data_IF_237774288182
#
_entry.id   IF_237774288182
#
_cell.length_a   1.000
_cell.length_b   1.000
_cell.length_c   1.000
_cell.angle_alpha   90.00
_cell.angle_beta   90.00
_cell.angle_gamma   90.00
#
_symmetry.space_group_name_H-M   'P 1'
#
loop_
_entity.id
_entity.type
_entity.pdbx_description
1 polymer ?
#
# COMPACT_ATOMS: atom_id res chain seq x y z
N UNK A 1 -0.61 -37.93 23.69
CA UNK A 1 0.70 -37.88 25.03
C UNK A 1 0.91 -36.30 24.97
N UNK A 2 0.65 -35.54 25.93
CA UNK A 2 1.12 -34.54 27.05
C UNK A 2 1.38 -33.19 26.15
N UNK A 3 -0.30 -32.55 26.22
CA UNK A 3 -0.10 -30.99 26.22
C UNK A 3 0.31 -30.27 27.03
N UNK A 4 1.61 -29.42 26.98
CA UNK A 4 2.26 -28.96 27.82
C UNK A 4 2.12 -27.39 27.56
N UNK A 5 1.40 -26.66 28.74
CA UNK A 5 0.72 -25.50 30.01
C UNK A 5 1.90 -25.23 30.50
N UNK A 6 2.13 -23.88 30.48
CA UNK A 6 2.32 -22.70 31.16
C UNK A 6 3.82 -22.09 31.36
N UNK A 7 3.85 -20.73 31.59
CA UNK A 7 3.54 -20.07 32.84
C UNK A 7 3.48 -18.34 32.15
N UNK A 8 2.25 -18.08 32.86
CA UNK A 8 2.13 -16.41 32.85
C UNK A 8 3.26 -15.98 33.79
N UNK A 9 3.82 -14.99 33.87
CA UNK A 9 4.74 -14.45 34.42
C UNK A 9 4.04 -13.38 35.65
N UNK A 10 3.62 -13.71 37.10
CA UNK A 10 3.03 -13.54 37.86
C UNK A 10 3.61 -12.35 38.90
N UNK A 11 2.34 -10.99 38.75
CA UNK A 11 3.35 -9.99 39.67
C UNK A 11 3.76 -10.08 40.80
N UNK A 12 4.58 -9.77 41.26
CA UNK A 12 5.04 -9.93 42.65
C UNK A 12 4.50 -8.06 43.16
N UNK A 13 3.75 -8.48 44.35
CA UNK A 13 3.17 -7.37 45.37
C UNK A 13 4.09 -7.38 46.50
N UNK A 14 4.29 -6.31 46.92
CA UNK A 14 5.43 -6.09 48.22
C UNK A 14 4.93 -5.34 49.33
N UNK A 15 4.95 -6.13 50.53
CA UNK A 15 3.75 -5.98 51.52
C UNK A 15 4.07 -4.45 52.42
N UNK A 16 3.10 -3.43 53.09
CA UNK A 16 3.13 -2.42 53.91
C UNK A 16 3.95 -2.89 54.93
N UNK A 17 4.61 -1.59 55.91
CA UNK A 17 5.01 -2.15 57.15
C UNK A 17 5.98 -1.07 57.71
N UNK A 18 5.20 -0.34 58.62
CA UNK A 18 6.98 0.56 59.24
C UNK A 18 6.35 2.39 59.85
N UNK A 19 5.72 2.01 60.68
CA UNK A 19 5.26 3.24 61.77
C UNK A 19 6.75 3.07 62.43
N UNK A 20 7.35 4.47 61.94
CA UNK A 20 8.44 5.06 62.70
C UNK A 20 7.91 6.38 63.22
N UNK A 21 7.62 6.40 64.71
CA UNK A 21 7.85 7.23 65.76
C UNK A 21 8.05 8.53 65.64
N UNK A 22 7.31 9.37 66.42
CA UNK A 22 7.51 10.89 66.02
C UNK A 22 8.90 11.19 67.12
N UNK A 23 9.98 11.78 66.50
CA UNK A 23 11.34 12.55 66.90
C UNK A 23 11.26 13.80 67.44
N UNK A 24 10.78 14.27 68.04
CA UNK A 24 11.21 15.80 68.99
C UNK A 24 11.46 17.16 68.25
N UNK A 25 10.70 18.11 69.12
CA UNK A 25 10.39 19.54 68.55
C UNK A 25 12.04 20.50 68.83
N UNK A 26 12.02 20.74 68.07
CA UNK A 26 13.43 21.57 67.76
C UNK A 26 12.55 23.57 67.89
N UNK A 27 13.54 24.37 68.76
CA UNK A 27 13.01 25.36 68.76
C UNK A 27 13.02 26.39 67.33
N UNK A 28 12.07 26.71 67.29
CA UNK A 28 11.03 28.06 66.22
C UNK A 28 12.77 29.54 66.36
N UNK A 29 13.38 29.33 65.81
CA UNK A 29 14.01 30.23 65.42
C UNK A 29 13.11 31.09 64.69
N UNK A 30 12.32 32.40 65.42
CA UNK A 30 11.85 33.15 64.29
C UNK A 30 12.31 34.28 63.42
N UNK A 31 12.71 33.70 62.15
CA UNK A 31 13.40 34.41 61.00
C UNK A 31 12.17 35.78 60.75
N UNK A 32 12.76 37.00 60.98
CA UNK A 32 11.50 38.01 60.32
C UNK A 32 12.07 37.41 58.55
N UNK A 33 11.10 37.40 58.51
CA UNK A 33 11.21 37.31 56.86
C UNK A 33 10.44 39.19 56.10
N UNK A 34 11.89 39.71 55.71
CA UNK A 34 11.87 41.22 54.86
C UNK A 34 10.88 40.96 53.50
N UNK A 35 9.88 41.72 53.42
CA UNK A 35 8.87 41.16 52.47
C UNK A 35 9.72 41.65 51.04
N UNK A 36 10.30 40.54 50.41
CA UNK A 36 11.46 40.01 48.96
C UNK A 36 9.87 39.63 48.64
N UNK A 37 9.37 40.30 47.15
CA UNK A 37 8.23 39.74 46.75
C UNK A 37 8.57 38.08 46.22
N UNK A 38 7.97 37.17 47.02
CA UNK A 38 7.71 35.92 46.99
C UNK A 38 8.35 34.69 45.36
N UNK A 39 9.14 34.18 44.93
CA UNK A 39 9.26 33.42 43.93
C UNK A 39 7.66 32.94 43.58
N UNK A 40 6.97 33.15 42.71
CA UNK A 40 6.10 32.76 42.18
C UNK A 40 6.22 31.57 41.10
N UNK A 41 5.74 30.14 41.43
CA UNK A 41 6.16 29.51 40.76
C UNK A 41 5.67 29.76 39.11
N UNK A 42 5.93 29.80 37.82
CA UNK A 42 5.64 29.98 36.96
C UNK A 42 3.81 28.54 36.85
N UNK A 43 2.81 29.94 36.79
CA UNK A 43 1.76 28.77 36.71
C UNK A 43 1.60 27.89 35.58
N UNK A 44 1.61 26.55 35.98
CA UNK A 44 1.45 25.15 34.69
C UNK A 44 1.37 25.54 33.74
N UNK A 45 1.68 25.34 32.20
CA UNK A 45 0.91 25.61 31.21
C UNK A 45 0.15 24.49 31.42
N UNK A 46 -1.32 24.90 30.91
CA UNK A 46 -1.79 23.80 30.55
C UNK A 46 -1.60 22.97 29.71
N UNK A 47 -2.17 21.74 29.65
CA UNK A 47 -1.55 20.69 28.30
C UNK A 47 -2.51 20.90 27.33
N UNK A 48 -2.08 21.21 26.35
CA UNK A 48 -2.79 21.41 25.12
C UNK A 48 -4.15 20.36 24.74
N UNK A 49 -5.60 20.76 24.60
CA UNK A 49 -5.95 19.55 24.22
C UNK A 49 -5.74 19.00 22.93
N UNK A 50 -6.23 17.43 22.97
CA UNK A 50 -5.60 16.54 22.21
C UNK A 50 -6.82 17.04 20.50
N UNK A 51 -7.87 17.86 20.53
CA UNK A 51 -7.94 18.21 19.48
C UNK A 51 -7.64 19.17 18.60
N UNK A 52 -6.58 20.22 19.25
CA UNK A 52 -5.66 21.23 19.25
C UNK A 52 -4.59 20.58 18.78
N UNK A 53 -3.96 19.75 19.27
CA UNK A 53 -2.84 18.93 18.62
C UNK A 53 -2.99 17.85 17.56
N UNK A 54 -4.33 17.36 17.24
CA UNK A 54 -4.67 16.82 15.98
C UNK A 54 -4.84 18.03 14.85
N UNK A 55 -5.18 18.96 15.29
CA UNK A 55 -5.61 20.56 14.27
C UNK A 55 -3.90 20.57 14.16
N UNK A 56 -3.06 21.49 14.61
CA UNK A 56 -1.90 21.36 14.47
C UNK A 56 -1.07 20.34 13.35
N UNK A 57 -1.43 18.99 14.00
CA UNK A 57 -0.46 18.38 13.36
C UNK A 57 -0.99 17.87 11.65
N UNK A 58 -2.62 17.96 11.68
CA UNK A 58 -3.10 18.14 10.04
C UNK A 58 -2.59 19.26 9.28
N UNK A 59 -2.47 20.56 10.18
CA UNK A 59 -1.77 21.62 9.16
C UNK A 59 -0.12 21.55 9.24
N UNK A 60 0.80 20.79 9.78
CA UNK A 60 1.93 20.81 9.62
C UNK A 60 2.36 19.32 7.99
N UNK A 61 1.35 18.12 8.61
CA UNK A 61 1.59 16.89 7.15
C UNK A 61 1.22 17.31 6.54
N UNK A 62 -0.39 18.47 6.37
CA UNK A 62 -0.98 18.09 4.96
C UNK A 62 -1.96 17.44 5.10
N UNK A 63 -2.50 16.28 6.42
CA UNK A 63 -3.51 15.76 6.20
C UNK A 63 -5.26 16.35 6.83
N UNK A 64 -6.00 15.50 6.46
CA UNK A 64 -7.24 16.04 6.78
C UNK A 64 -7.75 15.40 8.30
N UNK A 65 -7.98 16.97 8.60
CA UNK A 65 -8.44 16.44 10.27
C UNK A 65 -9.55 15.39 10.79
N UNK A 66 -9.14 15.13 11.94
CA UNK A 66 -10.05 13.73 12.45
C UNK A 66 -11.45 14.63 12.71
N UNK A 67 -11.95 14.34 11.34
CA UNK A 67 -13.86 14.70 11.61
C UNK A 67 -14.22 13.70 10.84
N UNK A 68 -15.68 12.70 11.55
CA UNK A 68 -16.19 11.25 11.57
C UNK A 68 -17.03 11.90 10.33
N UNK A 69 -17.12 12.51 9.18
CA UNK A 69 -17.90 12.64 8.12
C UNK A 69 -17.53 12.01 7.01
N UNK A 70 -18.38 11.34 6.38
CA UNK A 70 -17.83 10.94 4.60
C UNK A 70 -17.44 11.80 3.91
N UNK A 71 -16.34 12.17 4.11
CA UNK A 71 -15.22 13.07 2.89
C UNK A 71 -15.07 12.77 1.91
N UNK A 72 -15.62 11.15 1.59
CA UNK A 72 -14.63 10.45 0.92
C UNK A 72 -13.20 10.27 0.18
N UNK A 73 -12.36 10.82 1.45
CA UNK A 73 -10.88 10.31 1.41
C UNK A 73 -10.09 8.87 1.38
N UNK A 74 -10.93 7.91 1.64
CA UNK A 74 -11.00 6.37 1.19
C UNK A 74 -11.03 6.55 0.17
N UNK A 75 -11.51 6.94 -0.90
CA UNK A 75 -11.89 6.74 -2.24
C UNK A 75 -10.03 7.16 -2.89
N UNK A 76 -9.87 8.61 -2.91
CA UNK A 76 -8.92 9.18 -2.80
C UNK A 76 -7.34 9.09 -2.57
N UNK A 77 -7.74 8.08 -1.88
CA UNK A 77 -6.46 7.37 -0.85
C UNK A 77 -6.04 6.42 -2.17
N UNK A 78 -7.03 5.50 -2.66
CA UNK A 78 -6.61 4.39 -3.53
C UNK A 78 -6.09 5.35 -4.84
N UNK A 79 -4.61 3.72 -4.46
CA UNK A 79 -3.86 3.88 -5.70
C UNK A 79 -4.31 3.72 -7.07
N UNK A 80 -4.67 4.65 -8.22
CA UNK A 80 -5.21 4.31 -9.78
C UNK A 80 -4.65 2.78 -10.38
N UNK A 81 -5.30 1.83 -10.55
CA UNK A 81 -4.73 0.82 -11.21
C UNK A 81 -4.85 1.24 -12.87
N UNK A 82 -5.10 2.10 -13.23
CA UNK A 82 -5.11 2.09 -14.89
C UNK A 82 -3.99 2.29 -15.87
N UNK A 83 -2.76 2.29 -14.89
CA UNK A 83 -1.76 1.46 -15.76
C UNK A 83 -1.20 -0.27 -16.02
N UNK A 84 -1.75 -0.51 -14.51
CA UNK A 84 -1.79 -1.90 -14.32
C UNK A 84 -2.76 -2.95 -15.14
N UNK A 85 -3.82 -1.95 -15.27
CA UNK A 85 -5.03 -2.71 -16.24
C UNK A 85 -4.81 -2.60 -17.60
N UNK A 86 -4.24 -1.55 -17.80
CA UNK A 86 -3.58 -1.12 -19.66
C UNK A 86 -2.79 -2.24 -19.97
N UNK A 87 -2.02 -2.63 -19.12
CA UNK A 87 -0.49 -3.36 -19.44
C UNK A 87 -1.24 -4.53 -19.20
N UNK A 88 -2.21 -5.02 -18.91
CA UNK A 88 -2.95 -6.50 -19.17
C UNK A 88 -2.43 -7.53 -19.83
N UNK A 89 -2.45 -7.23 -21.39
CA UNK A 89 -1.80 -7.71 -22.47
C UNK A 89 -0.27 -7.39 -22.81
N UNK A 90 0.81 -8.06 -22.65
CA UNK A 90 2.10 -7.13 -23.13
C UNK A 90 1.99 -7.01 -24.71
N UNK A 91 1.27 -6.96 -25.29
CA UNK A 91 1.53 -6.67 -26.97
C UNK A 91 0.61 -5.27 -27.11
N UNK A 92 0.99 -4.25 -26.58
CA UNK A 92 0.07 -2.99 -26.74
C UNK A 92 0.59 -2.40 -28.02
N UNK A 93 1.51 -1.83 -27.70
CA UNK A 93 2.68 -1.26 -28.89
C UNK A 93 2.25 -1.88 -30.54
N UNK A 94 1.65 -3.23 -30.51
CA UNK A 94 1.35 -3.60 -32.09
C UNK A 94 2.75 -4.13 -32.95
N UNK A 95 3.94 -4.08 -32.36
CA UNK A 95 4.64 -4.43 -33.25
C UNK A 95 5.45 -5.68 -32.70
N UNK A 96 4.80 -6.87 -33.68
CA UNK A 96 4.82 -7.93 -33.48
C UNK A 96 6.33 -8.43 -33.32
N UNK A 97 7.09 -9.67 -32.86
CA UNK A 97 8.32 -9.99 -33.31
C UNK A 97 8.65 -10.21 -34.72
N UNK A 98 7.37 -10.39 -35.70
CA UNK A 98 7.49 -10.82 -36.69
C UNK A 98 7.99 -9.60 -37.65
N UNK A 99 7.29 -8.24 -37.18
CA UNK A 99 7.50 -7.29 -38.12
C UNK A 99 9.22 -6.80 -37.78
N UNK A 100 9.67 -6.76 -36.76
CA UNK A 100 10.80 -6.24 -36.46
C UNK A 100 11.71 -7.37 -37.02
N UNK A 101 11.78 -8.33 -37.03
CA UNK A 101 12.72 -9.52 -37.43
C UNK A 101 12.51 -9.36 -39.12
N UNK A 102 11.42 -8.72 -39.84
CA UNK A 102 11.60 -8.89 -41.34
C UNK A 102 12.51 -7.78 -41.81
N UNK A 103 12.03 -6.32 -40.71
CA UNK A 103 13.20 -5.07 -41.04
C UNK A 103 14.41 -5.31 -40.90
N UNK A 104 15.19 -6.07 -40.13
CA UNK A 104 16.39 -6.91 -39.62
C UNK A 104 16.78 -7.40 -40.86
N UNK A 105 16.44 -8.52 -41.38
CA UNK A 105 16.82 -9.97 -41.94
C UNK A 105 15.35 -9.88 -43.02
N UNK A 106 16.08 -9.29 -44.22
CA UNK A 106 15.06 -10.00 -45.75
C UNK A 106 14.85 -11.70 -45.93
N UNK A 107 13.76 -11.76 -45.17
CA UNK A 107 13.36 -13.42 -45.33
C UNK A 107 13.15 -13.74 -44.39
N UNK A 108 12.93 -13.21 -42.89
CA UNK A 108 12.15 -13.33 -41.64
C UNK A 108 11.34 -13.98 -41.73
N UNK A 109 11.14 -15.74 -40.91
CA UNK A 109 9.49 -16.18 -41.00
C UNK A 109 9.51 -16.84 -39.85
N UNK A 110 8.97 -16.74 -39.08
CA UNK A 110 8.68 -17.96 -37.98
C UNK A 110 8.52 -19.33 -38.00
N UNK A 111 8.92 -20.78 -37.62
CA UNK A 111 8.87 -21.75 -37.78
C UNK A 111 7.33 -22.06 -37.77
N UNK A 112 5.81 -21.52 -37.23
CA UNK A 112 4.47 -21.58 -37.58
C UNK A 112 4.56 -21.36 -38.88
N UNK A 113 4.94 -20.13 -39.63
CA UNK A 113 4.57 -19.27 -40.86
C UNK A 113 5.39 -20.10 -41.71
N UNK A 114 6.44 -20.80 -41.90
CA UNK A 114 6.90 -21.46 -42.74
C UNK A 114 6.46 -22.89 -43.15
N UNK A 115 6.12 -23.63 -41.55
CA UNK A 115 4.89 -24.55 -41.39
C UNK A 115 4.06 -24.82 -42.52
N UNK A 116 2.97 -23.77 -41.88
CA UNK A 116 2.13 -23.23 -42.50
C UNK A 116 2.37 -23.01 -44.13
N UNK A 117 2.96 -22.24 -44.66
CA UNK A 117 2.96 -21.76 -46.26
C UNK A 117 3.59 -23.42 -47.01
N UNK A 118 4.29 -24.14 -46.35
CA UNK A 118 4.77 -25.41 -46.89
C UNK A 118 3.45 -26.66 -46.93
N UNK A 119 2.50 -26.94 -45.65
CA UNK A 119 0.95 -26.97 -46.09
C UNK A 119 0.50 -27.14 -46.79
N UNK A 120 0.28 -25.39 -47.16
CA UNK A 120 -0.70 -24.59 -48.48
C UNK A 120 -0.03 -25.27 -49.81
N UNK A 121 1.58 -25.45 -49.85
CA UNK A 121 1.38 -26.14 -51.49
C UNK A 121 1.46 -27.02 -51.39
N UNK A 122 1.38 -28.09 -50.18
CA UNK A 122 1.32 -29.78 -50.33
C UNK A 122 -0.22 -29.84 -50.70
N UNK A 123 -1.18 -29.28 -49.87
CA UNK A 123 -2.60 -28.95 -50.11
C UNK A 123 -2.79 -28.78 -51.84
N UNK A 124 -2.33 -27.68 -52.17
CA UNK A 124 -2.22 -26.89 -53.52
C UNK A 124 -2.01 -27.80 -54.48
N UNK A 125 -0.93 -28.92 -54.63
CA UNK A 125 -0.52 -30.08 -55.23
C UNK A 125 -1.63 -31.04 -55.56
N UNK A 126 -2.11 -31.40 -53.77
CA UNK A 126 -3.43 -32.43 -53.82
C UNK A 126 -4.63 -31.87 -54.58
N UNK A 127 -4.91 -30.85 -55.27
CA UNK A 127 -5.96 -29.67 -54.77
C UNK A 127 -7.08 -29.56 -54.07
N UNK A 128 -6.45 -29.74 -52.60
CA UNK A 128 -7.13 -29.78 -51.50
C UNK A 128 -7.00 -28.16 -51.01
N UNK A 129 -6.01 -27.10 -51.96
CA UNK A 129 -6.07 -25.82 -51.60
C UNK A 129 -7.33 -25.50 -50.88
N UNK A 130 -7.14 -23.91 -50.79
CA UNK A 130 -8.46 -22.78 -50.43
C UNK A 130 -8.76 -22.64 -51.59
N UNK A 131 -9.94 -22.48 -51.94
CA UNK A 131 -10.33 -22.13 -53.14
C UNK A 131 -10.30 -20.44 -53.09
N UNK A 132 -10.29 -20.04 -54.52
CA UNK A 132 -10.21 -18.55 -54.75
C UNK A 132 -11.69 -17.99 -53.86
N UNK A 133 -11.56 -16.78 -53.23
CA UNK A 133 -12.47 -15.96 -52.53
C UNK A 133 -13.86 -15.71 -53.76
N UNK A 134 -15.12 -16.40 -53.11
CA UNK A 134 -16.42 -16.00 -53.96
C UNK A 134 -16.66 -17.33 -54.63
N UNK A 135 -15.06 -18.40 -55.23
CA UNK A 135 -15.79 -19.66 -55.59
C UNK A 135 -15.59 -20.93 -55.07
N UNK A 136 -16.60 -20.54 -54.05
CA UNK A 136 -16.86 -21.50 -52.74
C UNK A 136 -17.55 -23.05 -53.34
N UNK A 137 -18.33 -23.79 -52.78
CA UNK A 137 -19.38 -24.60 -53.43
C UNK A 137 -20.45 -24.77 -53.97
N UNK A 138 -20.72 -23.21 -52.93
CA UNK A 138 -22.12 -22.72 -53.14
C UNK A 138 -22.13 -21.87 -54.37
N UNK A 139 -21.12 -21.29 -55.28
CA UNK A 139 -20.84 -19.85 -56.32
C UNK A 139 -21.25 -20.94 -57.53
N UNK A 140 -21.33 -22.15 -57.59
CA UNK A 140 -21.54 -22.49 -59.12
C UNK A 140 -23.23 -22.98 -58.98
N UNK A 141 -23.85 -23.22 -57.99
CA UNK A 141 -25.67 -23.23 -57.76
C UNK A 141 -26.14 -22.06 -58.29
N UNK A 142 -26.57 -21.61 -59.90
CA UNK A 142 -27.79 -21.13 -60.26
C UNK A 142 -28.73 -21.37 -60.23
#
# INVERSE_FOLDING_TARGET
>A
MLALRGARLAAAAAPRGGALQRAAAAPRCSLSTTTGKAWEPPKAKVAPSSKRLDAISASIFGTLPSTNVRSGNKVLRKKLKGPLLADYYFDQSGVDIDVVGREILSGWMNDREARRKNQLEILRRRGKGPPKKGMGKRSGKK
#
